data_IF_752027991976
#
_entry.id   IF_752027991976
#
_cell.length_a   1.000
_cell.length_b   1.000
_cell.length_c   1.000
_cell.angle_alpha   90.00
_cell.angle_beta   90.00
_cell.angle_gamma   90.00
#
_symmetry.space_group_name_H-M   'P 1'
#
loop_
_entity.id
_entity.type
_entity.pdbx_description
1 polymer ?
#
# COMPACT_ATOMS: atom_id res chain seq x y z
N UNK A 1 27.43 -9.65 -29.66
CA UNK A 1 27.86 -10.96 -28.77
C UNK A 1 28.51 -9.96 -27.44
N UNK A 2 27.50 -9.11 -26.67
CA UNK A 2 27.94 -8.41 -25.62
C UNK A 2 27.13 -8.16 -24.62
N UNK A 3 26.93 -9.55 -23.74
CA UNK A 3 26.00 -9.82 -22.80
C UNK A 3 26.56 -10.47 -21.22
N UNK A 4 27.75 -9.81 -21.07
CA UNK A 4 28.88 -10.63 -19.97
C UNK A 4 29.54 -9.56 -18.86
N UNK A 5 28.92 -8.45 -18.92
CA UNK A 5 29.93 -6.97 -18.05
C UNK A 5 28.65 -6.94 -16.87
N UNK A 6 27.88 -7.02 -16.50
CA UNK A 6 26.90 -6.53 -15.20
C UNK A 6 26.60 -7.30 -14.00
N UNK A 7 27.10 -8.55 -13.84
CA UNK A 7 27.11 -9.07 -12.72
C UNK A 7 28.50 -9.58 -11.22
N UNK A 8 29.39 -8.52 -11.50
CA UNK A 8 30.59 -8.62 -10.82
C UNK A 8 30.61 -6.96 -9.79
N UNK A 9 29.22 -6.63 -9.26
CA UNK A 9 29.17 -5.13 -8.86
C UNK A 9 28.31 -5.52 -7.79
N UNK A 10 28.00 -6.68 -7.52
CA UNK A 10 26.98 -6.94 -6.28
C UNK A 10 27.60 -7.49 -5.10
N UNK A 11 28.89 -7.74 -4.73
CA UNK A 11 29.23 -9.10 -3.85
C UNK A 11 30.18 -8.27 -3.18
N UNK A 12 30.05 -6.89 -3.00
CA UNK A 12 31.32 -6.12 -1.37
C UNK A 12 30.13 -5.16 -0.88
N UNK A 13 28.95 -5.60 -0.39
CA UNK A 13 28.50 -4.79 0.70
C UNK A 13 29.30 -5.66 2.20
N UNK A 14 30.12 -5.16 2.61
CA UNK A 14 30.78 -5.25 4.20
C UNK A 14 29.88 -5.89 5.22
N UNK A 15 29.99 -7.31 5.57
CA UNK A 15 28.41 -7.65 6.73
C UNK A 15 29.05 -6.91 8.11
N UNK A 16 28.76 -5.31 7.98
CA UNK A 16 28.81 -5.14 9.88
C UNK A 16 28.11 -5.95 10.33
N UNK A 17 28.59 -6.62 11.56
CA UNK A 17 28.62 -7.36 12.56
C UNK A 17 27.50 -6.40 13.17
N UNK A 18 25.80 -7.54 13.55
CA UNK A 18 24.91 -6.73 14.08
C UNK A 18 25.31 -7.07 15.03
N UNK A 19 25.65 -6.01 15.82
CA UNK A 19 26.21 -6.41 17.29
C UNK A 19 24.74 -6.72 18.03
N UNK A 20 24.50 -7.87 18.65
CA UNK A 20 23.39 -7.61 19.47
C UNK A 20 23.08 -6.86 20.48
N UNK A 21 21.98 -6.30 20.16
CA UNK A 21 21.28 -5.74 21.36
C UNK A 21 21.01 -6.36 22.71
N UNK A 22 21.05 -5.72 23.55
CA UNK A 22 20.88 -6.17 24.95
C UNK A 22 19.30 -6.61 25.21
N UNK A 23 19.53 -7.65 26.02
CA UNK A 23 18.15 -8.47 26.18
C UNK A 23 17.54 -7.87 26.41
N UNK A 24 17.64 -6.55 27.20
CA UNK A 24 16.24 -5.81 28.10
C UNK A 24 15.67 -4.56 27.31
N UNK A 25 16.63 -3.66 25.81
CA UNK A 25 16.07 -3.63 25.30
C UNK A 25 14.87 -4.26 24.48
N UNK A 26 15.38 -5.56 23.85
CA UNK A 26 14.51 -5.95 23.47
C UNK A 26 13.34 -6.57 23.90
N UNK A 27 13.04 -6.76 24.96
CA UNK A 27 11.85 -6.72 25.96
C UNK A 27 11.17 -5.29 26.21
N UNK A 28 12.02 -4.72 26.15
CA UNK A 28 11.21 -3.02 26.16
C UNK A 28 10.41 -3.05 24.73
N UNK A 29 11.52 -3.11 23.65
CA UNK A 29 10.58 -2.90 22.13
C UNK A 29 9.42 -3.40 21.82
N UNK A 30 9.47 -4.78 22.59
CA UNK A 30 7.89 -5.53 22.55
C UNK A 30 7.26 -5.42 23.11
N UNK A 31 7.17 -4.37 24.46
CA UNK A 31 6.28 -4.06 25.48
C UNK A 31 5.68 -2.60 24.35
N UNK A 32 6.41 -2.27 24.22
CA UNK A 32 6.39 -0.89 23.16
C UNK A 32 5.30 -1.13 22.08
N UNK A 33 5.97 -2.12 21.34
CA UNK A 33 5.05 -2.80 19.85
C UNK A 33 3.89 -3.12 20.60
N UNK A 34 3.41 -3.43 21.75
CA UNK A 34 2.17 -4.65 21.83
C UNK A 34 1.59 -3.35 22.16
N UNK A 35 1.51 -2.26 23.42
CA UNK A 35 0.99 -1.40 23.50
C UNK A 35 0.33 -0.64 22.37
N UNK A 36 1.65 -0.15 21.35
CA UNK A 36 1.21 0.65 20.09
C UNK A 36 0.21 -0.48 19.17
N UNK A 37 0.02 -1.66 18.82
CA UNK A 37 -0.90 -2.53 18.52
C UNK A 37 -1.89 -2.41 18.74
N UNK A 38 -2.12 -2.61 20.16
CA UNK A 38 -3.47 -2.51 20.91
C UNK A 38 -4.24 -0.42 20.32
N UNK A 39 -2.92 0.09 20.68
CA UNK A 39 -3.51 1.46 20.19
C UNK A 39 -4.15 1.76 18.66
N UNK A 40 -3.65 0.60 18.03
CA UNK A 40 -4.00 0.99 16.27
C UNK A 40 -5.31 0.58 16.70
N UNK A 41 -5.58 -0.90 16.96
CA UNK A 41 -6.96 -1.35 16.62
C UNK A 41 -8.81 -0.40 17.12
N UNK A 42 -7.91 0.55 18.17
CA UNK A 42 -9.03 1.66 18.89
C UNK A 42 -9.24 2.83 18.26
N UNK A 43 -8.45 2.92 16.82
CA UNK A 43 -8.18 4.31 16.66
C UNK A 43 -8.60 4.23 15.08
N UNK A 44 -9.45 5.27 14.41
CA UNK A 44 -9.27 5.74 13.08
C UNK A 44 -8.05 6.06 12.54
N UNK A 45 -7.62 5.28 11.23
CA UNK A 45 -6.67 5.78 10.48
C UNK A 45 -6.19 7.32 10.65
N UNK A 46 -6.67 8.28 10.79
CA UNK A 46 -6.39 9.71 10.39
C UNK A 46 -6.09 10.00 11.59
N UNK A 47 -6.11 9.21 13.27
CA UNK A 47 -5.53 10.01 14.13
C UNK A 47 -3.80 9.14 14.38
N UNK A 48 -4.09 7.89 13.83
CA UNK A 48 -2.42 7.26 13.68
C UNK A 48 -1.33 8.21 12.88
N UNK A 49 -2.33 8.59 11.68
CA UNK A 49 -1.38 9.62 10.79
C UNK A 49 -0.47 10.52 11.54
N UNK A 50 -1.05 11.08 12.63
CA UNK A 50 -0.70 12.46 13.14
C UNK A 50 0.23 11.68 14.68
N UNK A 51 -0.32 10.89 15.09
CA UNK A 51 0.24 9.89 15.86
C UNK A 51 1.77 9.90 15.68
N UNK A 52 2.05 9.34 14.09
CA UNK A 52 3.86 8.51 13.45
C UNK A 52 4.02 10.16 12.84
N UNK A 53 3.71 11.26 12.51
CA UNK A 53 4.21 12.17 12.27
C UNK A 53 4.89 13.11 13.70
N UNK A 54 4.04 12.93 14.77
CA UNK A 54 4.36 13.26 16.09
C UNK A 54 5.53 12.70 16.36
N UNK A 55 5.88 10.95 16.76
CA UNK A 55 6.66 10.46 16.75
C UNK A 55 8.72 10.90 15.83
N UNK A 56 7.68 10.63 14.55
CA UNK A 56 8.90 11.01 13.58
C UNK A 56 9.79 12.67 14.31
N UNK A 57 8.72 13.40 14.52
CA UNK A 57 9.16 14.50 14.86
C UNK A 57 10.40 14.77 16.27
N UNK A 58 9.64 13.79 17.32
CA UNK A 58 10.76 13.64 18.65
C UNK A 58 11.52 13.11 18.41
N UNK A 59 11.57 12.08 17.15
CA UNK A 59 13.19 11.29 17.02
C UNK A 59 13.38 12.12 15.86
N UNK A 60 13.37 13.26 15.24
CA UNK A 60 14.53 13.79 14.60
C UNK A 60 15.30 14.78 15.67
N UNK A 61 14.04 15.78 16.34
CA UNK A 61 14.77 16.48 17.28
C UNK A 61 15.50 16.31 18.37
N UNK A 62 15.44 14.62 18.77
CA UNK A 62 16.20 13.66 19.48
C UNK A 62 17.84 13.90 19.01
N UNK A 63 17.94 13.80 17.89
CA UNK A 63 18.99 13.42 16.82
C UNK A 63 19.80 15.15 16.54
N UNK A 64 19.31 15.66 17.36
CA UNK A 64 19.80 16.96 17.42
C UNK A 64 19.93 17.64 15.92
N UNK A 65 18.96 17.59 15.47
CA UNK A 65 17.98 18.22 14.01
C UNK A 65 17.76 19.67 15.16
N UNK A 66 18.53 20.64 14.38
CA UNK A 66 18.40 22.09 14.73
C UNK A 66 16.54 22.37 14.52
N UNK A 67 15.46 22.73 15.35
CA UNK A 67 14.33 23.22 15.72
C UNK A 67 14.31 24.17 13.76
N UNK A 68 13.62 24.32 13.11
CA UNK A 68 13.20 25.14 12.25
C UNK A 68 12.31 26.04 12.81
N UNK A 69 12.89 27.16 12.80
CA UNK A 69 11.62 28.32 13.15
C UNK A 69 10.86 28.57 12.11
N UNK A 70 9.64 27.35 12.37
CA UNK A 70 8.17 27.35 12.37
C UNK A 70 7.36 28.59 12.52
N UNK A 71 7.39 29.15 13.34
CA UNK A 71 6.67 30.02 14.02
C UNK A 71 6.46 31.32 12.98
N UNK A 72 7.33 31.51 12.36
CA UNK A 72 6.88 32.75 11.30
C UNK A 72 6.77 32.46 9.88
N UNK A 73 7.29 31.30 9.23
CA UNK A 73 7.17 30.94 7.72
C UNK A 73 5.92 30.28 7.10
N UNK A 74 5.39 29.75 8.47
CA UNK A 74 3.90 28.92 7.90
C UNK A 74 2.51 29.68 8.08
N UNK A 75 2.99 31.15 8.60
CA UNK A 75 2.02 32.18 8.86
C UNK A 75 1.61 32.67 7.27
N UNK A 76 2.46 32.73 6.30
CA UNK A 76 2.65 33.31 4.98
C UNK A 76 2.70 32.92 4.29
N UNK A 77 2.32 30.97 3.73
CA UNK A 77 2.45 30.36 2.41
C UNK A 77 1.76 29.34 2.36
N UNK A 78 1.20 29.01 3.83
CA UNK A 78 0.62 27.85 4.08
C UNK A 78 -1.12 27.46 3.75
N UNK A 79 -2.08 28.86 3.85
CA UNK A 79 -2.82 28.61 4.42
C UNK A 79 -4.37 28.78 2.87
N UNK A 80 -3.68 28.98 2.08
CA UNK A 80 -4.22 28.89 0.88
C UNK A 80 -3.93 27.41 0.09
N UNK A 81 -2.66 26.88 0.28
CA UNK A 81 -2.78 25.57 -0.32
C UNK A 81 -3.05 24.50 0.71
N UNK A 82 -3.27 24.57 1.60
CA UNK A 82 -3.95 23.73 2.99
C UNK A 82 -5.24 23.20 2.61
N UNK A 83 -5.82 24.41 2.53
CA UNK A 83 -7.41 23.38 2.28
C UNK A 83 -7.27 23.56 1.05
N UNK A 84 -7.08 23.68 -0.42
CA UNK A 84 -6.59 22.96 -1.29
C UNK A 84 -6.76 21.87 -1.81
N UNK A 85 -5.49 21.64 -0.96
CA UNK A 85 -4.81 19.90 -0.65
C UNK A 85 -5.66 18.88 0.28
N UNK A 86 -6.49 19.49 1.06
CA UNK A 86 -7.44 18.87 2.06
C UNK A 86 -8.90 18.56 0.99
N UNK A 87 -8.99 19.42 0.24
CA UNK A 87 -10.59 19.38 -0.45
C UNK A 87 -10.21 18.18 -1.47
N UNK A 88 -8.92 18.41 -1.80
CA UNK A 88 -8.75 17.11 -2.83
C UNK A 88 -8.82 15.59 -2.30
N UNK A 89 -7.81 15.77 -1.14
CA UNK A 89 -8.09 14.27 -0.51
C UNK A 89 -9.02 14.12 0.12
N UNK A 90 -10.15 14.57 0.76
CA UNK A 90 -11.84 14.46 1.37
C UNK A 90 -12.27 14.07 -0.47
N UNK A 91 -11.76 14.90 -1.25
CA UNK A 91 -12.67 14.36 -2.81
C UNK A 91 -12.60 13.44 -3.20
N UNK A 92 -10.97 12.96 -2.97
CA UNK A 92 -10.75 11.18 -3.57
C UNK A 92 -11.26 10.51 -2.37
N UNK A 93 -11.21 10.62 -1.15
CA UNK A 93 -11.65 9.64 -0.31
C UNK A 93 -13.16 9.39 -0.56
N UNK A 94 -13.86 10.59 -0.61
CA UNK A 94 -15.98 10.53 -0.78
C UNK A 94 -15.51 9.82 -2.35
N UNK A 95 -15.00 9.75 -3.29
CA UNK A 95 -14.93 8.99 -4.41
C UNK A 95 -14.93 7.53 -4.13
N UNK A 96 -13.21 7.35 -3.52
CA UNK A 96 -13.65 6.11 -2.95
C UNK A 96 -14.37 4.98 -2.39
N UNK A 97 -14.63 6.03 -1.14
CA UNK A 97 -16.13 5.23 -0.47
C UNK A 97 -17.70 5.48 -1.13
N UNK A 98 -17.76 5.74 -2.32
CA UNK A 98 -18.71 5.58 -3.63
C UNK A 98 -18.66 4.33 -4.44
N UNK A 99 -17.17 4.34 -4.61
CA UNK A 99 -16.79 2.93 -5.60
C UNK A 99 -16.69 1.74 -4.84
N UNK A 100 -16.42 1.46 -3.41
CA UNK A 100 -16.44 0.41 -2.64
C UNK A 100 -18.18 -0.15 -2.34
N UNK A 101 -18.82 0.67 -2.49
CA UNK A 101 -20.36 0.07 -2.82
C UNK A 101 -20.91 -0.27 -4.15
N UNK A 102 -20.05 -0.02 -4.98
CA UNK A 102 -20.58 -0.59 -6.45
C UNK A 102 -20.16 -1.64 -6.70
N UNK A 103 -21.70 -2.34 -6.49
CA UNK A 103 -21.91 -3.79 -7.21
C UNK A 103 -20.70 -4.45 -8.15
N UNK A 104 -20.73 -3.52 -9.49
CA UNK A 104 -19.74 -4.01 -10.57
C UNK A 104 -18.38 -3.71 -10.02
N UNK A 105 -17.50 -3.04 -8.96
CA UNK A 105 -16.56 -3.13 -8.54
C UNK A 105 -16.16 -4.08 -7.59
N UNK A 106 -17.00 -4.83 -6.57
CA UNK A 106 -16.89 -5.81 -5.87
C UNK A 106 -16.85 -7.04 -6.48
N UNK A 107 -17.48 -7.55 -7.85
CA UNK A 107 -17.85 -8.46 -8.64
C UNK A 107 -16.70 -8.52 -9.64
N UNK A 108 -16.07 -7.26 -10.04
CA UNK A 108 -14.56 -6.91 -10.77
C UNK A 108 -13.61 -7.96 -9.80
N UNK A 109 -13.72 -7.34 -8.76
CA UNK A 109 -12.48 -8.09 -7.69
C UNK A 109 -12.58 -8.93 -7.15
N UNK A 110 -13.46 -9.85 -6.92
CA UNK A 110 -14.10 -11.18 -7.23
C UNK A 110 -13.70 -12.17 -8.19
N UNK A 111 -13.81 -11.89 -9.71
CA UNK A 111 -13.29 -12.33 -10.90
C UNK A 111 -12.02 -12.16 -10.68
N UNK A 112 -11.06 -10.88 -10.64
CA UNK A 112 -10.40 -11.16 -10.45
C UNK A 112 -9.32 -12.19 -9.59
N UNK A 113 -9.75 -12.61 -8.03
CA UNK A 113 -9.12 -13.41 -7.31
C UNK A 113 -9.35 -14.73 -7.98
N UNK A 114 -10.35 -15.14 -8.51
CA UNK A 114 -10.33 -16.18 -9.44
C UNK A 114 -9.55 -16.69 -10.26
N UNK A 115 -9.54 -15.51 -11.41
CA UNK A 115 -8.36 -15.25 -12.35
C UNK A 115 -7.09 -15.39 -11.60
N UNK A 116 -6.20 -14.64 -10.87
CA UNK A 116 -5.18 -15.35 -9.74
C UNK A 116 -4.89 -16.45 -9.63
N UNK A 117 -6.28 -17.05 -9.36
CA UNK A 117 -6.53 -18.80 -8.89
C UNK A 117 -5.97 -19.38 -10.01
N UNK A 118 -6.87 -19.22 -10.64
CA UNK A 118 -6.33 -19.78 -12.47
C UNK A 118 -5.24 -19.75 -12.70
N UNK A 119 -4.34 -18.90 -12.48
CA UNK A 119 -3.05 -18.13 -13.23
C UNK A 119 -2.21 -18.77 -12.42
N UNK A 120 -2.49 -19.06 -11.12
CA UNK A 120 -1.29 -19.87 -10.12
C UNK A 120 -2.14 -21.60 -10.38
N UNK A 121 -2.92 -21.79 -11.50
CA UNK A 121 -2.85 -23.76 -10.78
C UNK A 121 -4.00 -24.42 -9.96
N UNK A 122 -4.53 -23.08 -9.25
CA UNK A 122 -5.43 -23.79 -8.59
C UNK A 122 -6.66 -24.16 -9.14
N UNK A 123 -7.37 -23.38 -9.95
CA UNK A 123 -8.46 -23.80 -10.99
C UNK A 123 -8.22 -24.17 -12.09
N UNK A 124 -8.37 -25.08 -12.95
CA UNK A 124 -8.45 -25.71 -14.39
C UNK A 124 -9.81 -25.13 -15.30
N UNK A 125 -8.89 -23.93 -15.83
CA UNK A 125 -9.94 -23.66 -16.99
C UNK A 125 -8.80 -23.62 -18.27
N UNK A 126 -9.55 -24.18 -19.51
CA UNK A 126 -9.35 -24.72 -20.55
C UNK A 126 -8.52 -23.23 -21.48
N UNK A 127 -9.26 -21.98 -21.09
CA UNK A 127 -9.42 -21.30 -21.94
C UNK A 127 -9.59 -19.87 -21.94
N UNK A 128 -8.94 -18.49 -21.77
CA UNK A 128 -9.67 -16.83 -21.33
C UNK A 128 -10.68 -17.08 -21.67
N UNK A 129 -11.63 -17.35 -22.80
CA UNK A 129 -12.84 -17.41 -23.17
C UNK A 129 -14.14 -18.45 -21.97
N UNK A 130 -12.90 -19.78 -21.82
CA UNK A 130 -14.13 -20.57 -20.62
C UNK A 130 -14.15 -19.75 -19.62
N UNK A 131 -12.97 -19.63 -18.84
CA UNK A 131 -13.19 -18.52 -17.45
C UNK A 131 -14.22 -17.75 -18.22
N UNK A 132 -14.05 -16.57 -18.77
CA UNK A 132 -14.81 -15.64 -19.00
C UNK A 132 -16.63 -15.92 -19.22
N UNK A 133 -16.76 -17.16 -19.74
CA UNK A 133 -18.21 -17.44 -19.76
C UNK A 133 -18.39 -18.02 -18.54
N UNK A 134 -17.54 -18.53 -17.63
CA UNK A 134 -18.29 -19.63 -16.10
C UNK A 134 -18.06 -17.83 -15.67
N UNK A 135 -17.68 -17.48 -15.41
CA UNK A 135 -17.74 -16.00 -14.82
C UNK A 135 -18.72 -15.29 -15.06
N UNK A 136 -19.15 -14.62 -16.33
CA UNK A 136 -19.73 -14.15 -17.05
C UNK A 136 -21.54 -14.48 -16.26
N UNK A 137 -21.76 -16.51 -16.04
CA UNK A 137 -22.93 -16.83 -15.55
C UNK A 137 -23.00 -16.55 -13.99
N UNK A 138 -21.86 -17.02 -13.22
CA UNK A 138 -21.97 -17.05 -12.07
C UNK A 138 -22.15 -15.30 -11.67
N UNK A 139 -21.78 -14.20 -11.98
CA UNK A 139 -22.22 -12.92 -11.63
C UNK A 139 -22.87 -12.62 -12.27
N UNK A 140 -23.39 -12.93 -13.29
CA UNK A 140 -24.70 -12.25 -14.21
C UNK A 140 -24.21 -11.12 -15.19
N UNK A 141 -22.51 -10.99 -15.27
CA UNK A 141 -21.98 -9.82 -16.45
C UNK A 141 -21.73 -10.52 -17.99
N UNK A 142 -21.59 -9.84 -18.77
CA UNK A 142 -21.37 -9.82 -19.96
C UNK A 142 -20.09 -10.32 -20.33
N UNK A 143 -20.39 -11.83 -20.97
CA UNK A 143 -18.79 -12.64 -21.12
C UNK A 143 -17.95 -11.47 -22.03
N UNK A 144 -17.88 -10.94 -22.83
CA UNK A 144 -17.24 -9.77 -23.31
C UNK A 144 -16.07 -8.86 -22.70
N UNK A 145 -17.01 -8.84 -21.65
CA UNK A 145 -16.63 -7.47 -20.44
C UNK A 145 -15.44 -8.21 -19.56
N UNK A 146 -15.63 -9.09 -19.26
CA UNK A 146 -14.90 -10.17 -18.62
C UNK A 146 -13.54 -10.44 -19.05
N UNK A 147 -13.73 -10.85 -20.47
CA UNK A 147 -12.32 -11.11 -21.55
C UNK A 147 -11.65 -9.98 -21.68
N UNK A 148 -12.16 -8.89 -21.70
CA UNK A 148 -11.53 -7.70 -21.94
C UNK A 148 -10.39 -7.28 -20.35
N UNK A 149 -11.57 -7.76 -19.46
CA UNK A 149 -10.85 -7.51 -18.06
C UNK A 149 -9.05 -8.75 -17.99
N UNK A 150 -9.48 -9.83 -18.24
CA UNK A 150 -8.80 -10.79 -18.48
C UNK A 150 -7.35 -10.25 -19.07
N UNK A 151 -7.63 -9.86 -20.19
CA UNK A 151 -6.56 -8.93 -21.41
C UNK A 151 -5.97 -8.14 -21.04
N UNK A 152 -6.48 -7.23 -20.01
CA UNK A 152 -6.03 -6.12 -19.09
C UNK A 152 -4.99 -6.19 -18.27
N UNK A 153 -5.35 -7.49 -16.93
CA UNK A 153 -4.58 -8.17 -16.08
C UNK A 153 -3.43 -8.63 -17.14
N UNK A 154 -3.41 -9.33 -18.29
CA UNK A 154 -2.63 -9.69 -18.83
C UNK A 154 -1.13 -9.18 -19.36
N UNK A 155 -1.82 -7.94 -19.71
CA UNK A 155 -0.84 -6.61 -19.49
C UNK A 155 -0.07 -6.47 -18.66
N UNK A 156 -0.89 -5.73 -17.31
CA UNK A 156 -0.38 -5.60 -16.56
C UNK A 156 1.10 -6.15 -15.83
N UNK A 157 0.88 -8.15 -15.71
CA UNK A 157 1.84 -8.78 -15.53
C UNK A 157 3.09 -8.98 -16.19
N UNK A 158 3.43 -8.28 -17.61
CA UNK A 158 4.07 -8.15 -18.38
C UNK A 158 5.17 -6.81 -18.29
#
# INVERSE_FOLDING_TARGET
MVKRMFFDLEQQTPQKKVEKLPADVHKEMQRKERVWRAALKEKPCDELVKIIIRQRWEIEALRGGVSPDLGEEIRNTGFSQGRAHQKSSQGRAGALGKLEHDQKQMDKKDVHMHWLEWREGSIEFKSAATFAAKMADDYGLNPKTVEKWCTAWKKDLR
#
